data_IF_162666533206
#
_entry.id   IF_162666533206
#
_cell.length_a   1.000
_cell.length_b   1.000
_cell.length_c   1.000
_cell.angle_alpha   90.00
_cell.angle_beta   90.00
_cell.angle_gamma   90.00
#
_symmetry.space_group_name_H-M   'P 1'
#
loop_
_entity.id
_entity.type
_entity.pdbx_description
1 polymer ?
#
# COMPACT_ATOMS: atom_id res chain seq x y z
N UNK A 1 -6.52 2.99 -10.24
CA UNK A 1 -6.43 3.63 -9.08
C UNK A 1 -5.63 4.48 -8.94
N UNK A 2 -5.37 5.80 -8.06
CA UNK A 2 -4.62 6.93 -7.65
C UNK A 2 -4.12 6.28 -6.72
N UNK A 3 -2.95 7.21 -6.27
CA UNK A 3 -2.51 7.00 -5.11
C UNK A 3 -2.95 7.55 -4.00
N UNK A 4 -3.85 8.61 -3.94
CA UNK A 4 -4.23 9.16 -2.56
C UNK A 4 -5.33 7.96 -2.03
N UNK A 5 -6.68 7.89 -3.15
CA UNK A 5 -7.28 7.07 -2.90
C UNK A 5 -6.64 5.84 -2.38
N UNK A 6 -5.81 4.95 -2.47
CA UNK A 6 -4.72 3.86 -2.17
C UNK A 6 -4.21 4.00 -0.97
N UNK A 7 -3.56 5.08 -0.75
CA UNK A 7 -3.14 5.69 0.48
C UNK A 7 -4.36 5.98 1.83
N UNK A 8 -5.22 6.82 1.76
CA UNK A 8 -6.46 6.96 2.71
C UNK A 8 -7.20 5.65 2.80
N UNK A 9 -7.13 4.80 1.94
CA UNK A 9 -7.85 3.25 2.11
C UNK A 9 -6.72 2.22 3.34
N UNK A 10 -5.56 2.47 2.87
CA UNK A 10 -4.59 1.53 3.64
C UNK A 10 -4.40 2.62 5.28
N UNK A 11 -4.25 3.37 4.84
CA UNK A 11 -3.96 4.47 6.44
C UNK A 11 -5.93 4.05 7.33
N UNK A 12 -6.80 4.57 6.94
CA UNK A 12 -8.25 3.84 7.18
C UNK A 12 -8.49 2.77 7.90
N UNK A 13 -7.49 1.26 6.65
CA UNK A 13 -7.94 0.16 6.63
C UNK A 13 -7.29 -0.88 7.55
N UNK A 14 -6.28 0.12 7.63
CA UNK A 14 -4.81 -0.67 9.07
C UNK A 14 -4.17 -2.03 8.11
N UNK A 15 -4.88 -2.45 6.87
CA UNK A 15 -4.03 -3.83 6.21
C UNK A 15 -4.32 -3.25 4.47
N UNK A 16 -3.90 -4.29 3.63
CA UNK A 16 -4.42 -4.31 2.48
C UNK A 16 -5.52 -4.92 2.08
N UNK A 17 -6.21 -5.76 3.15
CA UNK A 17 -7.54 -6.23 3.11
C UNK A 17 -8.49 -5.51 3.25
N UNK A 18 -8.50 -4.26 3.83
CA UNK A 18 -9.29 -3.77 4.72
C UNK A 18 -9.30 -2.16 3.20
N UNK A 19 -8.63 -1.84 2.67
CA UNK A 19 -8.50 -1.07 1.95
C UNK A 19 -9.05 -1.37 0.48
N UNK A 20 -8.87 -3.03 0.62
CA UNK A 20 -9.50 -3.66 -0.84
C UNK A 20 -11.22 -3.01 -0.41
N UNK A 21 -11.76 -3.52 0.59
CA UNK A 21 -13.08 -3.40 0.86
C UNK A 21 -13.56 -1.98 0.82
N UNK A 22 -12.81 -0.96 1.41
CA UNK A 22 -12.86 0.31 0.96
C UNK A 22 -13.48 1.05 -0.27
N UNK A 23 -11.75 0.54 -0.89
CA UNK A 23 -12.12 0.72 -2.61
C UNK A 23 -12.91 -0.05 -3.68
N UNK A 24 -13.89 -1.15 -2.81
CA UNK A 24 -14.65 -2.40 -3.61
C UNK A 24 -13.83 -3.08 -4.58
N UNK A 25 -12.55 -3.46 -4.09
CA UNK A 25 -11.16 -4.11 -4.85
C UNK A 25 -11.25 -5.46 -4.42
N UNK A 26 -10.48 -5.85 -5.33
CA UNK A 26 -9.89 -7.48 -5.17
C UNK A 26 -8.50 -6.95 -4.26
N UNK A 27 -8.22 -7.70 -3.06
CA UNK A 27 -6.93 -7.54 -2.53
C UNK A 27 -5.89 -7.95 -3.10
N UNK A 28 -6.09 -8.56 -4.57
CA UNK A 28 -4.96 -8.96 -5.64
C UNK A 28 -5.00 -7.24 -6.33
N UNK A 29 -5.75 -6.77 -6.61
CA UNK A 29 -5.86 -5.56 -7.26
C UNK A 29 -5.17 -4.62 -7.06
N UNK A 30 -5.28 -4.34 -5.52
CA UNK A 30 -4.53 -4.00 -4.64
C UNK A 30 -2.97 -4.11 -4.36
N UNK A 31 -2.93 -5.01 -4.12
CA UNK A 31 -1.17 -5.61 -3.94
C UNK A 31 -0.41 -5.44 -5.14
N UNK A 32 -1.73 -5.81 -6.40
CA UNK A 32 -0.71 -5.21 -7.65
C UNK A 32 -0.70 -4.14 -7.86
N UNK A 33 -1.20 -2.94 -7.62
CA UNK A 33 -1.10 -1.64 -7.56
C UNK A 33 0.16 -1.11 -7.04
N UNK A 34 0.63 -1.66 -5.60
CA UNK A 34 1.33 -1.38 -5.21
C UNK A 34 2.58 -1.76 -5.17
N UNK A 35 2.72 -3.15 -6.02
CA UNK A 35 4.17 -3.63 -6.10
C UNK A 35 4.13 -3.08 -7.87
N UNK A 36 3.62 -2.40 -8.47
CA UNK A 36 3.83 -1.89 -9.93
C UNK A 36 3.70 -0.43 -9.26
N UNK A 37 3.42 -0.17 -8.45
CA UNK A 37 4.34 1.37 -8.41
C UNK A 37 5.30 1.57 -6.87
N UNK A 38 5.59 0.27 -6.82
CA UNK A 38 6.45 0.20 -5.94
C UNK A 38 6.42 0.85 -4.85
N UNK A 39 5.10 0.45 -4.36
CA UNK A 39 4.92 0.90 -2.53
C UNK A 39 4.92 -0.71 -1.79
N UNK A 40 5.15 -0.71 -0.65
CA UNK A 40 4.51 -1.68 0.50
C UNK A 40 4.11 -1.10 2.00
N UNK A 41 2.85 -2.05 2.21
CA UNK A 41 2.15 -1.32 3.66
C UNK A 41 3.02 -1.85 4.66
N UNK A 42 3.12 -1.10 5.52
CA UNK A 42 4.36 -1.47 6.72
C UNK A 42 3.27 -1.64 7.71
N UNK A 43 3.88 -1.68 8.77
CA UNK A 43 3.20 -1.72 10.47
C UNK A 43 2.79 -0.29 10.82
N UNK A 44 1.95 -0.08 11.13
CA UNK A 44 0.93 1.40 10.91
C UNK A 44 0.90 1.26 9.77
N UNK A 45 -0.08 1.19 8.78
CA UNK A 45 -0.51 1.54 7.63
C UNK A 45 -0.40 2.39 6.58
N UNK A 46 1.29 2.50 6.53
CA UNK A 46 1.54 3.45 6.16
C UNK A 46 2.29 2.92 4.52
N UNK A 47 1.79 3.37 3.45
CA UNK A 47 2.63 3.09 2.36
C UNK A 47 3.98 4.12 2.34
N UNK A 48 4.90 2.69 1.82
CA UNK A 48 6.22 2.94 2.12
C UNK A 48 6.73 2.72 0.43
N UNK A 49 7.67 3.38 -0.06
CA UNK A 49 8.44 2.98 -1.22
C UNK A 49 9.21 1.74 -1.12
N UNK A 50 9.39 0.95 -1.76
CA UNK A 50 10.20 -0.02 -1.53
C UNK A 50 11.41 -0.45 -1.64
N UNK A 51 11.91 1.26 -2.89
CA UNK A 51 13.16 1.50 -2.75
C UNK A 51 13.46 2.75 -1.66
N UNK A 52 12.76 2.86 -0.95
CA UNK A 52 13.35 3.23 0.19
C UNK A 52 13.96 2.86 1.51
N UNK A 53 14.17 1.30 1.18
CA UNK A 53 14.05 0.89 2.38
C UNK A 53 15.96 0.30 2.08
N UNK A 54 17.03 0.71 1.14
CA UNK A 54 18.11 0.63 0.92
C UNK A 54 19.31 1.10 1.31
N UNK A 55 18.75 2.15 2.25
CA UNK A 55 19.94 3.19 2.77
C UNK A 55 19.59 2.99 4.23
N UNK A 56 19.90 1.79 4.68
CA UNK A 56 20.38 0.86 5.82
C UNK A 56 21.47 -0.20 5.81
N UNK A 57 22.42 -0.20 5.39
CA UNK A 57 23.09 -1.50 5.19
C UNK A 57 24.86 -1.05 4.37
N UNK A 58 25.44 -0.10 4.99
CA UNK A 58 26.76 -0.10 4.86
C UNK A 58 27.45 0.09 6.22
#
# INVERSE_FOLDING_TARGET
MDYQSVSQAVEKGGSIREAAKLLKKSYTAVQWWLARNGYKVVKKASLVPIHADQTKGE
#
